data_IF_255790352618
#
_entry.id   IF_255790352618
#
_cell.length_a   1.000
_cell.length_b   1.000
_cell.length_c   1.000
_cell.angle_alpha   90.00
_cell.angle_beta   90.00
_cell.angle_gamma   90.00
#
_symmetry.space_group_name_H-M   'P 1'
#
loop_
_entity.id
_entity.type
_entity.pdbx_description
1 polymer ?
#
# COMPACT_ATOMS: atom_id res chain seq x y z
N UNK A 1 -17.72 31.17 -17.98
CA UNK A 1 -16.73 30.92 -17.33
C UNK A 1 -16.54 29.59 -17.09
N UNK A 2 -15.53 28.62 -18.11
CA UNK A 2 -15.49 26.83 -18.39
C UNK A 2 -14.31 27.21 -16.82
N UNK A 3 -14.71 26.02 -15.60
CA UNK A 3 -14.11 25.60 -15.29
C UNK A 3 -11.75 25.45 -15.63
N UNK A 4 -11.50 26.13 -15.51
CA UNK A 4 -9.40 26.15 -15.73
C UNK A 4 -9.31 24.70 -14.93
N UNK A 5 -9.70 23.52 -15.76
CA UNK A 5 -9.76 21.78 -15.45
C UNK A 5 -7.83 21.52 -15.72
N UNK A 6 -6.71 21.51 -14.99
CA UNK A 6 -6.32 20.67 -15.81
C UNK A 6 -5.40 21.32 -16.78
N UNK A 7 -4.24 22.20 -16.95
CA UNK A 7 -3.25 22.01 -18.20
C UNK A 7 -2.77 21.01 -18.38
N UNK A 8 -3.04 20.55 -19.75
CA UNK A 8 -2.14 19.61 -20.20
C UNK A 8 -1.06 19.42 -19.97
N UNK A 9 -0.37 19.95 -19.42
CA UNK A 9 1.42 20.33 -19.32
C UNK A 9 1.89 18.88 -18.28
N UNK A 10 2.92 18.24 -18.73
CA UNK A 10 3.26 17.04 -18.13
C UNK A 10 3.92 17.53 -16.63
N UNK A 11 3.53 17.03 -15.54
CA UNK A 11 3.66 16.97 -14.01
C UNK A 11 4.92 17.13 -13.44
N UNK A 12 5.87 18.05 -13.44
CA UNK A 12 7.02 17.62 -13.26
C UNK A 12 7.85 17.22 -12.25
N UNK A 13 7.01 17.28 -11.29
CA UNK A 13 7.29 16.22 -9.71
C UNK A 13 5.75 15.82 -9.57
N UNK A 14 5.47 14.67 -8.92
CA UNK A 14 4.69 13.64 -8.10
C UNK A 14 5.26 13.19 -7.34
N UNK A 15 4.94 12.97 -6.14
CA UNK A 15 4.80 12.21 -5.22
C UNK A 15 3.62 11.23 -4.88
N UNK A 16 4.03 10.18 -4.98
CA UNK A 16 2.92 8.90 -4.61
C UNK A 16 3.40 8.57 -3.11
N UNK A 17 2.35 8.55 -2.02
CA UNK A 17 2.88 8.31 -1.07
C UNK A 17 1.79 6.75 -0.28
N UNK A 18 2.01 5.59 -0.44
CA UNK A 18 1.79 4.00 -0.29
C UNK A 18 1.74 3.72 0.99
N UNK A 19 0.03 3.67 0.92
CA UNK A 19 -0.41 3.30 2.59
C UNK A 19 0.07 4.12 3.92
N UNK A 20 0.21 5.39 4.11
CA UNK A 20 0.14 6.37 5.15
C UNK A 20 -0.51 6.20 6.26
N UNK A 21 -0.79 4.88 7.04
CA UNK A 21 -2.21 5.12 7.49
C UNK A 21 -1.63 4.32 8.70
N UNK A 22 -2.41 4.60 9.79
CA UNK A 22 -2.13 4.19 11.35
C UNK A 22 -1.87 3.48 11.85
N UNK A 23 -2.66 1.76 10.77
CA UNK A 23 -2.77 0.69 11.15
C UNK A 23 -1.01 0.30 11.13
N UNK A 24 -0.65 1.03 10.18
CA UNK A 24 0.72 0.21 9.55
C UNK A 24 1.65 1.12 10.51
N UNK A 25 1.62 1.98 11.17
CA UNK A 25 2.65 2.94 11.86
C UNK A 25 2.93 2.57 13.71
N UNK A 26 3.95 2.46 13.65
CA UNK A 26 4.53 1.92 14.93
C UNK A 26 3.89 3.36 16.12
N UNK A 27 3.14 3.56 16.33
CA UNK A 27 2.84 5.13 16.68
C UNK A 27 2.80 5.23 18.17
N UNK A 28 3.51 6.17 19.04
CA UNK A 28 3.63 6.15 20.20
C UNK A 28 2.34 6.64 20.62
N UNK A 29 1.73 6.50 22.12
CA UNK A 29 0.66 6.64 23.08
C UNK A 29 -0.03 8.08 22.39
N UNK A 30 0.77 9.16 22.28
CA UNK A 30 0.38 10.45 22.10
C UNK A 30 -0.22 10.32 20.76
N UNK A 31 0.10 9.69 19.68
CA UNK A 31 -0.78 9.70 18.47
C UNK A 31 -1.62 8.79 18.77
N UNK A 32 -2.05 7.90 19.43
CA UNK A 32 -3.02 6.98 20.03
C UNK A 32 -4.42 7.43 20.39
N UNK A 33 -5.35 7.76 19.67
CA UNK A 33 -6.71 8.42 20.75
C UNK A 33 -7.05 6.89 21.73
N UNK A 34 -8.18 7.78 22.69
CA UNK A 34 -9.01 7.06 23.93
C UNK A 34 -10.28 6.60 23.49
N UNK A 35 -10.63 5.54 23.08
CA UNK A 35 -12.23 5.53 23.07
C UNK A 35 -12.86 4.86 23.77
N UNK A 36 -13.88 5.79 24.13
CA UNK A 36 -14.55 5.50 25.48
C UNK A 36 -14.69 4.14 25.91
N UNK A 37 -15.10 3.48 24.80
CA UNK A 37 -15.74 1.97 25.00
C UNK A 37 -14.65 0.79 24.47
N UNK A 38 -13.49 1.31 24.14
CA UNK A 38 -12.71 0.27 23.40
C UNK A 38 -11.22 0.62 24.33
N UNK A 39 -11.00 1.67 24.55
CA UNK A 39 -9.80 1.88 25.60
C UNK A 39 -8.59 2.76 24.41
N UNK A 40 -7.46 2.79 24.84
CA UNK A 40 -6.67 3.28 23.61
C UNK A 40 -6.48 2.43 22.54
N UNK A 41 -6.89 2.86 21.16
CA UNK A 41 -6.61 2.30 20.41
C UNK A 41 -5.39 2.34 19.64
N UNK A 42 -4.83 1.30 18.96
CA UNK A 42 -3.74 0.92 18.92
C UNK A 42 -3.40 0.24 17.36
N UNK A 43 -2.63 0.68 16.35
CA UNK A 43 -2.59 0.27 15.46
C UNK A 43 -2.74 -1.54 15.34
N UNK A 44 -3.28 -2.25 14.07
CA UNK A 44 -3.27 -3.38 14.22
C UNK A 44 -2.44 -4.30 13.83
N UNK A 45 -1.32 -3.42 12.32
CA UNK A 45 -0.24 -4.41 12.02
C UNK A 45 1.01 -3.46 11.66
N UNK A 46 1.62 -3.07 12.91
CA UNK A 46 2.70 -1.77 13.43
C UNK A 46 3.77 -2.82 12.38
N UNK A 47 4.37 -1.40 11.46
CA UNK A 47 5.86 -1.50 10.93
C UNK A 47 6.68 -0.91 11.70
N UNK A 48 7.51 -1.25 12.12
CA UNK A 48 8.74 -0.88 13.06
C UNK A 48 9.27 0.62 12.15
N UNK A 49 9.29 1.16 12.65
CA UNK A 49 10.26 2.46 11.84
C UNK A 49 8.93 3.03 11.13
N UNK A 50 7.70 2.86 10.99
CA UNK A 50 7.46 3.81 9.73
C UNK A 50 6.92 5.14 10.53
N UNK A 51 6.38 5.36 11.76
CA UNK A 51 6.25 6.37 12.73
C UNK A 51 7.44 7.53 12.44
N UNK A 52 8.58 7.33 12.38
CA UNK A 52 9.20 7.88 12.15
C UNK A 52 9.77 8.12 10.29
N UNK A 53 9.27 7.03 9.85
CA UNK A 53 9.40 7.29 8.06
C UNK A 53 8.55 8.41 7.87
N UNK A 54 6.78 8.28 8.37
CA UNK A 54 6.19 9.43 8.13
C UNK A 54 6.31 11.16 8.72
N UNK A 55 7.21 10.66 9.88
CA UNK A 55 7.68 12.18 10.18
C UNK A 55 8.77 12.63 9.08
N UNK A 56 9.27 12.15 9.04
CA UNK A 56 10.60 12.25 8.05
C UNK A 56 9.93 12.79 6.39
N UNK A 57 9.45 12.08 6.09
CA UNK A 57 8.33 12.20 4.37
C UNK A 57 7.66 13.35 4.77
N UNK A 58 6.44 13.96 6.07
CA UNK A 58 5.70 14.63 6.38
C UNK A 58 7.12 16.45 6.20
N UNK A 59 8.24 16.22 6.91
CA UNK A 59 8.79 17.55 6.83
C UNK A 59 9.47 17.56 5.52
N UNK A 60 9.84 16.97 5.07
CA UNK A 60 10.34 16.70 3.51
C UNK A 60 9.41 17.01 2.79
N UNK A 61 8.11 16.64 2.76
CA UNK A 61 6.63 17.29 1.97
C UNK A 61 6.83 19.19 2.09
N UNK A 62 6.69 19.29 3.47
CA UNK A 62 6.69 20.84 3.96
C UNK A 62 7.94 21.57 3.19
N UNK A 63 8.90 20.94 2.94
CA UNK A 63 10.02 21.99 2.63
C UNK A 63 10.19 21.78 1.05
N UNK A 64 9.63 20.85 0.31
CA UNK A 64 9.70 21.26 -1.02
C UNK A 64 7.92 21.33 -1.73
N UNK A 65 7.62 22.07 -0.93
CA UNK A 65 6.02 22.43 -0.92
C UNK A 65 5.50 22.92 -2.69
N UNK A 66 6.49 24.06 -2.44
CA UNK A 66 6.17 24.33 -3.77
C UNK A 66 6.61 24.09 -5.10
N UNK A 67 7.26 22.86 -5.09
CA UNK A 67 8.19 22.13 -6.34
C UNK A 67 7.48 20.62 -6.43
N UNK A 68 6.43 20.67 -5.85
CA UNK A 68 5.38 19.22 -5.72
C UNK A 68 4.26 19.71 -6.49
N UNK A 69 3.66 19.04 -7.67
CA UNK A 69 2.70 19.43 -8.26
C UNK A 69 1.65 18.66 -8.20
N UNK A 70 1.74 17.31 -7.91
CA UNK A 70 0.64 16.62 -7.47
C UNK A 70 1.01 15.48 -6.29
N UNK A 71 -0.22 15.29 -5.59
CA UNK A 71 0.10 14.49 -4.27
C UNK A 71 -0.74 13.27 -4.59
N UNK A 72 -0.26 11.77 -4.59
CA UNK A 72 -1.39 10.72 -4.54
C UNK A 72 -1.08 9.84 -3.36
N UNK A 73 -2.19 9.63 -2.49
CA UNK A 73 -2.00 8.84 -1.50
C UNK A 73 -2.79 7.31 -1.76
N UNK A 74 -1.98 6.37 -1.65
CA UNK A 74 -2.70 4.88 -1.47
C UNK A 74 -3.67 4.82 -0.12
N UNK A 75 -4.53 3.79 -0.10
CA UNK A 75 -5.15 3.92 1.20
C UNK A 75 -5.72 2.17 1.01
N UNK A 76 -4.78 1.20 1.53
CA UNK A 76 -5.33 -0.09 2.19
C UNK A 76 -6.67 0.18 2.89
N UNK A 77 -7.95 -0.15 2.13
CA UNK A 77 -9.40 -0.35 2.91
C UNK A 77 -9.93 -1.85 2.75
N UNK A 78 -10.03 -2.32 3.77
CA UNK A 78 -10.26 -3.88 3.90
C UNK A 78 -12.15 -3.45 4.84
N UNK A 79 -12.77 -4.75 4.36
CA UNK A 79 -14.03 -4.81 5.37
C UNK A 79 -13.18 -6.02 6.21
N UNK A 80 -14.20 -6.19 7.55
CA UNK A 80 -13.47 -7.15 8.39
C UNK A 80 -13.72 -8.64 7.74
N UNK A 81 -14.60 -8.37 6.57
CA UNK A 81 -14.45 -10.42 6.00
C UNK A 81 -13.55 -10.12 4.52
N UNK A 82 -12.54 -10.77 4.48
CA UNK A 82 -11.57 -10.92 3.89
C UNK A 82 -10.43 -11.97 3.64
N UNK A 83 -10.36 -12.18 2.39
CA UNK A 83 -9.54 -13.37 2.69
C UNK A 83 -8.54 -13.44 3.06
N UNK A 84 -7.62 -12.30 3.38
CA UNK A 84 -6.42 -11.95 4.17
C UNK A 84 -6.63 -11.98 5.46
N UNK A 85 -7.83 -12.16 6.40
CA UNK A 85 -8.05 -12.20 7.66
C UNK A 85 -8.47 -13.35 8.39
N UNK A 86 -8.31 -13.56 9.53
CA UNK A 86 -8.41 -14.74 10.21
C UNK A 86 -9.98 -14.79 10.43
N UNK A 87 -10.87 -14.33 10.22
CA UNK A 87 -12.30 -14.32 10.15
C UNK A 87 -13.50 -14.97 8.70
N UNK A 88 -12.16 -15.22 7.87
CA UNK A 88 -11.97 -16.22 6.52
C UNK A 88 -12.06 -17.20 6.58
N UNK A 89 -10.95 -17.91 7.54
CA UNK A 89 -10.17 -18.74 7.54
C UNK A 89 -10.47 -19.73 8.62
N UNK A 90 -10.57 -21.04 8.62
CA UNK A 90 -10.59 -21.74 9.71
C UNK A 90 -9.31 -23.11 9.80
N UNK A 91 -9.00 -23.39 11.17
CA UNK A 91 -8.27 -24.97 11.23
C UNK A 91 -8.82 -25.64 12.16
N UNK A 92 -9.47 -27.16 11.83
CA UNK A 92 -9.93 -27.97 13.21
C UNK A 92 -11.59 -27.26 13.67
N UNK A 93 -12.20 -26.18 12.54
CA UNK A 93 -12.83 -25.50 13.65
C UNK A 93 -12.45 -24.07 14.49
N UNK A 94 -11.46 -23.92 14.78
CA UNK A 94 -10.89 -22.51 15.24
C UNK A 94 -10.01 -21.82 14.43
N UNK A 95 -10.83 -20.29 14.72
CA UNK A 95 -9.89 -19.54 13.78
C UNK A 95 -8.45 -19.35 13.58
N UNK A 96 -8.04 -19.29 12.57
CA UNK A 96 -6.49 -19.10 12.10
C UNK A 96 -6.04 -17.95 12.64
N UNK A 97 -5.12 -18.35 13.52
CA UNK A 97 -4.08 -17.05 13.92
C UNK A 97 -3.61 -16.02 13.09
N UNK A 98 -3.31 -14.91 12.75
CA UNK A 98 -2.51 -13.50 12.37
C UNK A 98 -0.98 -14.27 12.25
N UNK A 99 -0.72 -14.24 10.72
CA UNK A 99 0.28 -14.34 10.60
C UNK A 99 0.74 -15.80 10.23
N UNK A 100 -0.20 -16.58 9.89
CA UNK A 100 -0.22 -17.69 9.59
C UNK A 100 -0.38 -18.10 7.76
N UNK A 101 0.54 -18.31 6.98
CA UNK A 101 0.72 -18.98 5.78
C UNK A 101 -0.47 -20.03 5.69
N UNK A 102 -1.14 -20.00 3.93
CA UNK A 102 -1.82 -20.53 3.84
C UNK A 102 -1.63 -21.11 2.34
N UNK A 103 -1.04 -22.40 1.89
CA UNK A 103 -0.83 -22.84 0.87
C UNK A 103 -1.75 -23.53 0.08
N UNK A 104 -2.13 -23.87 -1.11
CA UNK A 104 -3.37 -24.47 -1.72
C UNK A 104 -2.72 -25.78 -1.66
N UNK A 105 -1.67 -27.16 -1.24
CA UNK A 105 -2.16 -27.88 -0.74
C UNK A 105 -2.24 -28.33 1.28
N UNK A 106 -1.93 -27.49 2.15
CA UNK A 106 -2.41 -27.39 3.07
C UNK A 106 -4.17 -27.50 3.11
N UNK A 107 -5.06 -26.57 1.59
CA UNK A 107 -6.22 -26.38 1.71
C UNK A 107 -6.85 -28.22 1.10
N UNK A 108 -6.12 -28.68 0.31
CA UNK A 108 -6.14 -29.78 -0.29
C UNK A 108 -6.39 -30.88 0.85
N UNK A 109 -5.05 -30.93 1.70
CA UNK A 109 -5.33 -31.53 2.79
C UNK A 109 -6.40 -32.11 3.95
N UNK A 110 -7.01 -30.89 3.89
CA UNK A 110 -8.13 -30.60 4.83
C UNK A 110 -7.47 -29.54 6.37
N UNK A 111 -6.56 -29.11 6.25
CA UNK A 111 -5.25 -28.34 7.31
C UNK A 111 -6.01 -27.14 7.49
N UNK A 112 -6.16 -26.29 6.32
CA UNK A 112 -6.87 -25.32 6.75
C UNK A 112 -8.26 -25.47 5.71
N UNK A 113 -9.08 -24.98 6.32
CA UNK A 113 -10.66 -24.32 4.84
C UNK A 113 -11.08 -22.70 5.03
N UNK A 114 -11.64 -22.47 4.19
CA UNK A 114 -12.86 -21.49 4.44
C UNK A 114 -13.69 -21.96 5.43
N UNK A 115 -14.34 -20.80 6.05
CA UNK A 115 -15.32 -21.02 7.25
C UNK A 115 -16.46 -21.59 6.28
N UNK A 116 -16.58 -20.93 5.17
CA UNK A 116 -17.79 -21.39 4.31
C UNK A 116 -17.36 -21.91 3.11
N UNK A 117 -17.61 -23.17 3.79
CA UNK A 117 -16.76 -24.42 2.44
C UNK A 117 -17.52 -24.25 1.42
N UNK A 118 -18.55 -23.82 1.17
CA UNK A 118 -18.88 -23.61 -0.50
C UNK A 118 -18.16 -22.76 -1.53
N UNK A 119 -16.94 -21.86 -0.61
CA UNK A 119 -15.99 -21.09 -1.11
C UNK A 119 -14.47 -21.86 -1.32
N UNK A 120 -14.52 -22.85 -0.86
CA UNK A 120 -13.45 -24.13 -0.73
C UNK A 120 -12.82 -23.91 -2.17
N UNK A 121 -13.51 -24.64 -3.42
CA UNK A 121 -13.06 -24.19 -4.69
C UNK A 121 -12.56 -22.94 -5.69
N UNK A 122 -13.16 -21.83 -5.27
CA UNK A 122 -12.47 -20.84 -5.38
C UNK A 122 -11.19 -20.52 -4.31
N UNK A 123 -11.04 -20.53 -3.61
CA UNK A 123 -10.08 -20.43 -2.30
C UNK A 123 -8.64 -21.48 -2.90
N UNK A 124 -9.24 -22.33 -3.36
CA UNK A 124 -7.59 -23.20 -4.35
C UNK A 124 -7.57 -22.91 -5.56
N UNK A 125 -8.32 -22.09 -6.18
CA UNK A 125 -8.07 -21.38 -7.52
C UNK A 125 -7.07 -20.43 -7.53
N UNK A 126 -7.74 -19.37 -6.06
CA UNK A 126 -7.21 -18.24 -6.11
C UNK A 126 -5.62 -18.77 -5.21
N UNK A 127 -5.48 -19.42 -4.46
CA UNK A 127 -3.85 -19.83 -3.83
C UNK A 127 -3.50 -20.58 -5.11
N UNK A 128 -4.01 -21.93 -5.76
CA UNK A 128 -3.03 -22.10 -6.98
C UNK A 128 -2.45 -21.01 -7.93
N UNK A 129 -3.45 -20.13 -7.99
CA UNK A 129 -2.81 -18.87 -9.25
C UNK A 129 -1.52 -18.22 -8.63
N UNK A 130 -1.94 -17.66 -7.14
CA UNK A 130 -1.20 -17.07 -6.39
C UNK A 130 0.82 -17.66 -6.75
N UNK A 131 0.55 -18.60 -6.06
CA UNK A 131 1.35 -19.81 -5.73
C UNK A 131 2.38 -19.38 -7.19
N UNK A 132 1.61 -20.19 -8.49
CA UNK A 132 2.36 -20.11 -10.18
C UNK A 132 3.14 -18.97 -10.70
N UNK A 133 2.52 -17.63 -9.68
CA UNK A 133 3.34 -16.13 -9.53
C UNK A 133 4.37 -16.82 -9.23
N UNK A 134 4.53 -17.23 -7.85
CA UNK A 134 6.12 -17.36 -7.63
C UNK A 134 6.37 -16.12 -6.51
N UNK A 135 5.45 -15.39 -6.40
CA UNK A 135 6.15 -13.83 -5.65
C UNK A 135 5.64 -13.88 -4.11
N UNK A 136 4.87 -14.56 -3.54
CA UNK A 136 4.34 -14.90 -2.19
C UNK A 136 3.74 -16.07 -1.94
N UNK A 137 3.59 -16.42 -0.55
CA UNK A 137 2.19 -17.42 -0.03
C UNK A 137 1.31 -16.21 0.37
N UNK A 138 -0.33 -17.06 0.25
CA UNK A 138 -1.06 -16.17 0.99
C UNK A 138 -0.61 -15.82 2.61
N UNK A 139 -0.75 -14.93 3.42
CA UNK A 139 -0.61 -14.22 4.88
C UNK A 139 -2.00 -14.22 4.97
N UNK A 140 -1.87 -14.79 6.56
CA UNK A 140 -3.27 -14.05 6.83
C UNK A 140 -2.80 -13.14 8.26
N UNK A 141 -3.62 -11.71 7.59
CA UNK A 141 -2.84 -11.14 8.41
C UNK A 141 -3.55 -10.54 9.32
N UNK A 142 -3.41 -9.65 10.80
CA UNK A 142 -4.43 -9.15 11.36
C UNK A 142 -5.24 -8.49 10.72
N UNK A 143 -6.85 -8.67 11.51
CA UNK A 143 -8.03 -7.49 10.59
C UNK A 143 -6.65 -5.76 10.84
N UNK A 144 -6.59 -5.45 9.70
CA UNK A 144 -6.20 -4.25 9.29
C UNK A 144 -6.89 -3.29 8.84
N UNK A 145 -6.75 -1.84 8.32
CA UNK A 145 -7.30 -0.77 7.54
C UNK A 145 -8.72 -1.07 7.50
N UNK A 146 -9.10 -1.53 8.33
CA UNK A 146 -10.64 -1.62 8.20
C UNK A 146 -11.15 -0.26 7.76
N UNK A 147 -12.11 -0.04 6.72
CA UNK A 147 -12.90 0.96 6.30
C UNK A 147 -13.60 2.11 7.12
N UNK A 148 -13.44 3.30 7.96
CA UNK A 148 -14.14 3.78 8.95
C UNK A 148 -13.49 4.09 10.00
N UNK A 149 -12.62 2.68 10.16
CA UNK A 149 -11.94 2.80 11.46
C UNK A 149 -10.78 3.94 11.42
N UNK A 150 -9.75 4.13 13.06
CA UNK A 150 -9.13 5.27 13.19
C UNK A 150 -7.62 4.40 12.26
N UNK A 151 -7.68 2.96 12.33
CA UNK A 151 -6.52 2.50 11.56
C UNK A 151 -6.35 3.11 10.18
N UNK A 152 -7.63 3.01 9.73
CA UNK A 152 -7.70 3.21 8.00
C UNK A 152 -7.43 4.80 7.91
N UNK A 153 -7.33 5.98 8.90
CA UNK A 153 -7.02 7.10 8.73
C UNK A 153 -5.42 7.00 8.40
N UNK A 154 -5.16 7.99 7.77
CA UNK A 154 -4.07 8.18 7.36
C UNK A 154 -2.68 9.14 8.63
N UNK A 155 -1.87 9.07 8.74
CA UNK A 155 -0.88 9.31 9.57
C UNK A 155 -0.87 10.82 10.09
N UNK A 156 -1.28 11.45 11.23
CA UNK A 156 -1.52 12.53 11.35
C UNK A 156 -0.04 13.93 10.92
N UNK A 157 0.73 13.47 10.57
CA UNK A 157 1.98 14.08 10.25
C UNK A 157 1.89 14.49 8.71
N UNK A 158 1.07 13.34 8.16
CA UNK A 158 1.13 13.29 6.61
C UNK A 158 -0.42 14.15 6.29
N UNK A 159 -1.10 13.65 6.92
CA UNK A 159 -2.49 14.63 6.50
C UNK A 159 -2.41 16.54 6.84
N UNK A 160 -1.53 16.34 7.87
CA UNK A 160 -0.92 17.90 8.30
C UNK A 160 -0.36 18.49 7.16
N UNK A 161 0.79 17.76 6.85
CA UNK A 161 1.60 18.26 5.79
C UNK A 161 0.67 18.47 3.98
N UNK A 162 -0.15 17.40 3.75
CA UNK A 162 -0.61 17.36 2.64
C UNK A 162 -2.09 18.70 2.45
N UNK A 163 -2.24 18.55 3.94
CA UNK A 163 -3.28 19.99 4.10
C UNK A 163 -2.85 21.69 3.87
N UNK A 164 -1.22 21.51 4.42
CA UNK A 164 -0.69 22.92 3.83
C UNK A 164 -0.28 22.91 2.43
N UNK A 165 0.15 21.68 1.84
CA UNK A 165 0.49 21.66 0.28
C UNK A 165 -1.12 22.14 -0.26
N UNK A 166 -2.04 21.57 0.03
CA UNK A 166 -3.07 21.64 -0.41
C UNK A 166 -3.37 23.48 -0.78
N UNK A 167 -3.31 23.71 0.36
CA UNK A 167 -4.00 25.26 1.03
C UNK A 167 -2.90 26.19 0.11
N UNK A 168 -1.53 25.77 0.05
CA UNK A 168 -0.76 26.26 -0.83
C UNK A 168 -0.41 26.39 -1.97
N UNK A 169 -0.98 25.10 -2.79
CA UNK A 169 -0.67 24.64 -4.03
C UNK A 169 -2.24 24.97 -4.81
N UNK A 170 -3.03 25.25 -3.81
CA UNK A 170 -5.16 25.32 -4.62
C UNK A 170 -4.87 24.20 -5.27
N UNK A 171 -4.39 22.76 -4.99
CA UNK A 171 -4.62 21.74 -5.74
C UNK A 171 -5.51 20.45 -4.20
N UNK A 172 -6.13 19.49 -4.70
CA UNK A 172 -6.27 18.64 -4.33
C UNK A 172 -5.48 17.85 -3.89
N UNK A 173 -5.04 16.87 -2.92
CA UNK A 173 -4.58 15.38 -3.06
C UNK A 173 -5.49 14.26 -3.73
N UNK A 174 -4.86 12.98 -4.28
CA UNK A 174 -5.79 12.33 -5.31
C UNK A 174 -5.74 11.30 -4.21
N UNK A 175 -6.47 10.35 -4.28
CA UNK A 175 -6.71 9.41 -3.41
C UNK A 175 -7.11 7.88 -4.84
N UNK A 176 -6.51 6.66 -4.22
CA UNK A 176 -6.37 5.48 -4.62
C UNK A 176 -6.41 4.20 -3.59
N UNK A 177 -8.25 4.03 -3.39
CA UNK A 177 -8.42 3.09 -2.60
C UNK A 177 -7.61 1.73 -3.30
N UNK A 178 -7.35 0.57 -2.90
CA UNK A 178 -7.15 -0.98 -2.64
C UNK A 178 -7.79 -1.15 -1.69
N UNK A 179 -7.94 -3.23 -2.05
CA UNK A 179 -8.06 -4.15 -1.10
C UNK A 179 -9.70 -4.17 -0.99
N UNK A 180 -10.69 -3.69 -1.54
CA UNK A 180 -11.55 -3.33 -1.58
C UNK A 180 -12.30 -4.91 -1.47
N UNK A 181 -11.85 -5.51 -2.45
CA UNK A 181 -12.41 -7.03 -2.39
C UNK A 181 -12.16 -8.06 -1.54
N UNK A 182 -13.39 -8.34 -0.87
CA UNK A 182 -12.67 -9.78 -0.08
C UNK A 182 -12.17 -10.96 -0.40
N UNK A 183 -11.82 -11.20 -1.58
CA UNK A 183 -11.58 -12.33 -2.72
C UNK A 183 -10.45 -12.63 -2.61
N UNK A 184 -9.23 -11.25 -2.98
CA UNK A 184 -8.27 -11.51 -3.06
C UNK A 184 -7.28 -10.42 -2.30
N UNK A 185 -6.33 -10.45 -2.28
CA UNK A 185 -5.26 -9.18 -1.55
C UNK A 185 -4.79 -8.89 -2.28
N UNK A 186 -4.43 -6.94 -2.05
CA UNK A 186 -3.84 -6.06 -3.18
C UNK A 186 -3.11 -5.73 -2.38
N UNK A 187 -1.63 -6.46 -2.41
CA UNK A 187 -0.91 -5.54 -2.49
C UNK A 187 0.06 -3.92 -3.15
N UNK A 188 -0.02 -4.15 -4.45
CA UNK A 188 0.24 -3.08 -5.24
C UNK A 188 -1.21 -2.06 -5.21
N UNK A 189 -0.95 -1.13 -5.59
CA UNK A 189 -1.80 0.07 -5.80
C UNK A 189 -2.57 -0.10 -7.23
N UNK A 190 -1.59 -1.03 -7.96
CA UNK A 190 -2.39 -1.11 -9.43
C UNK A 190 -3.00 -2.01 -9.29
N UNK A 191 -2.90 -3.34 -8.86
CA UNK A 191 -3.84 -4.52 -9.19
C UNK A 191 -3.72 -5.37 -7.97
N UNK A 192 -4.62 -5.75 -8.32
CA UNK A 192 -5.19 -6.99 -6.94
C UNK A 192 -3.97 -8.31 -7.39
N UNK A 193 -3.51 -8.77 -6.37
CA UNK A 193 -2.86 -10.34 -6.20
C UNK A 193 -3.17 -10.80 -7.71
N UNK A 194 -4.33 -11.83 -7.57
CA UNK A 194 -5.05 -12.38 -8.40
C UNK A 194 -6.22 -11.66 -8.81
N UNK A 195 -6.39 -11.17 -9.77
CA UNK A 195 -7.56 -10.12 -10.37
C UNK A 195 -8.73 -10.97 -10.83
N UNK A 196 -9.59 -10.51 -10.25
CA UNK A 196 -10.82 -11.03 -10.83
C UNK A 196 -11.45 -10.30 -12.01
N UNK A 197 -11.79 -11.25 -13.29
CA UNK A 197 -12.14 -10.55 -14.41
C UNK A 197 -13.71 -9.84 -14.12
N UNK A 198 -14.39 -10.28 -13.17
CA UNK A 198 -15.86 -9.95 -12.93
C UNK A 198 -15.78 -8.57 -11.64
N UNK A 199 -14.47 -8.54 -11.39
CA UNK A 199 -14.38 -7.25 -10.35
C UNK A 199 -13.39 -5.96 -11.14
N UNK A 200 -13.94 -4.79 -11.29
CA UNK A 200 -13.19 -4.18 -12.10
C UNK A 200 -12.08 -3.46 -11.10
N UNK A 201 -12.54 -3.54 -9.96
CA UNK A 201 -11.51 -2.64 -8.77
C UNK A 201 -10.02 -4.10 -8.58
N UNK A 202 -9.81 -5.09 -8.84
CA UNK A 202 -9.01 -5.92 -8.52
C UNK A 202 -8.26 -6.13 -9.76
N UNK A 203 -8.70 -5.51 -11.46
CA UNK A 203 -7.80 -5.30 -12.52
C UNK A 203 -6.86 -3.98 -12.18
N UNK A 204 -5.80 -4.44 -13.57
CA UNK A 204 -5.07 -2.88 -13.69
C UNK A 204 -5.45 -2.19 -13.76
N UNK A 205 -5.45 -0.66 -12.73
CA UNK A 205 -5.96 0.55 -13.37
C UNK A 205 -5.00 1.30 -14.22
N UNK A 206 -5.35 1.24 -15.39
CA UNK A 206 -4.38 1.68 -16.29
C UNK A 206 -4.71 3.65 -16.18
N UNK A 207 -5.91 4.25 -15.80
CA UNK A 207 -6.17 5.32 -15.46
C UNK A 207 -5.10 6.32 -14.45
N UNK A 208 -4.95 4.81 -13.56
CA UNK A 208 -4.52 6.03 -12.57
C UNK A 208 -2.75 5.09 -13.51
N UNK A 209 -2.53 4.60 -13.96
CA UNK A 209 -1.22 4.26 -14.83
C UNK A 209 -0.95 5.33 -15.51
N UNK A 210 -1.48 5.34 -16.33
CA UNK A 210 -1.42 6.75 -17.28
C UNK A 210 -1.36 8.43 -16.57
N UNK A 211 -2.02 8.09 -15.20
CA UNK A 211 -1.78 9.65 -14.61
C UNK A 211 -0.16 9.72 -14.03
N UNK A 212 0.03 8.38 -13.60
CA UNK A 212 1.54 8.82 -12.75
C UNK A 212 2.94 8.27 -13.84
N UNK A 213 2.59 8.11 -14.74
CA UNK A 213 3.24 7.98 -16.27
C UNK A 213 3.60 9.57 -16.99
N UNK A 214 2.54 10.58 -16.31
CA UNK A 214 2.58 11.83 -17.10
C UNK A 214 4.17 12.51 -16.07
N UNK A 215 4.48 11.85 -15.10
CA UNK A 215 5.35 12.63 -14.31
C UNK A 215 6.84 12.57 -14.80
N UNK A 216 7.49 13.67 -15.08
CA UNK A 216 9.21 13.68 -15.57
C UNK A 216 9.66 13.32 -13.76
N UNK A 217 9.09 13.02 -12.76
CA UNK A 217 9.94 12.68 -11.73
C UNK A 217 8.57 12.35 -10.36
N UNK A 218 8.53 10.98 -10.69
CA UNK A 218 7.59 10.43 -9.63
C UNK A 218 8.55 9.91 -8.34
N UNK A 219 8.12 10.35 -7.51
CA UNK A 219 9.13 10.23 -5.87
C UNK A 219 8.05 9.09 -5.00
N UNK A 220 8.18 8.18 -4.53
CA UNK A 220 7.59 7.05 -4.12
C UNK A 220 8.46 6.55 -2.56
N UNK A 221 7.58 6.54 -1.54
CA UNK A 221 7.59 6.89 0.15
C UNK A 221 6.18 6.19 0.50
N UNK A 222 6.31 5.31 1.52
CA UNK A 222 5.32 4.62 2.53
C UNK A 222 5.32 3.45 2.96
N UNK A 223 4.19 2.76 3.59
CA UNK A 223 4.47 1.68 3.63
C UNK A 223 3.72 0.13 2.97
N UNK A 224 4.08 -1.04 3.34
CA UNK A 224 5.60 -1.50 4.03
C UNK A 224 6.26 -1.62 2.74
N UNK A 225 7.76 -1.20 2.92
CA UNK A 225 8.67 -1.37 1.71
C UNK A 225 8.77 -2.77 1.22
N UNK A 226 8.51 -4.38 1.86
CA UNK A 226 8.55 -5.18 1.48
C UNK A 226 6.98 -5.86 1.05
N UNK A 227 6.21 -4.44 0.79
CA UNK A 227 4.60 -5.27 0.66
C UNK A 227 4.31 -4.63 -0.36
N UNK A 228 3.39 -3.53 0.19
CA UNK A 228 2.53 -2.55 -0.67
C UNK A 228 3.59 -1.58 -1.72
N UNK A 229 4.96 -1.12 -1.01
CA UNK A 229 5.69 -0.42 -1.93
C UNK A 229 6.57 -0.67 -2.98
N UNK A 230 7.28 -2.27 -3.05
CA UNK A 230 7.53 -3.25 -3.22
C UNK A 230 6.61 -3.06 -4.86
N UNK A 231 5.86 -4.22 -4.40
CA UNK A 231 4.62 -4.48 -5.27
C UNK A 231 4.08 -3.19 -6.77
N UNK A 232 3.82 -2.28 -5.91
CA UNK A 232 3.38 -1.16 -6.91
C UNK A 232 4.41 -0.64 -7.49
N UNK A 233 6.11 -0.36 -7.44
CA UNK A 233 6.95 -0.61 -7.84
C UNK A 233 7.38 -1.36 -9.05
N UNK A 234 7.27 -2.64 -8.64
CA UNK A 234 6.99 -3.70 -9.89
C UNK A 234 6.13 -3.67 -10.84
N UNK A 235 5.20 -3.24 -9.93
CA UNK A 235 3.85 -3.04 -11.71
C UNK A 235 4.44 -1.68 -12.15
N UNK A 236 5.02 -0.78 -11.31
CA UNK A 236 5.34 0.74 -12.47
C UNK A 236 6.11 0.24 -13.25
N UNK A 237 7.45 -0.40 -12.71
CA UNK A 237 8.34 -1.11 -13.31
C UNK A 237 7.78 -2.17 -14.68
N UNK A 238 6.56 -2.62 -14.76
CA UNK A 238 6.89 -3.51 -15.47
C UNK A 238 5.28 -2.85 -16.70
N UNK A 239 4.46 -1.98 -16.19
CA UNK A 239 3.00 -1.41 -17.08
C UNK A 239 3.23 0.23 -17.16
N UNK A 240 4.32 1.17 -17.05
CA UNK A 240 4.28 2.42 -17.25
C UNK A 240 4.63 2.12 -18.84
N UNK A 241 3.48 2.64 -19.63
CA UNK A 241 3.42 2.77 -20.62
C UNK A 241 4.59 3.84 -21.54
N UNK A 242 5.58 4.51 -20.45
CA UNK A 242 7.04 5.33 -21.31
C UNK A 242 8.21 4.22 -20.71
N UNK A 243 8.16 3.33 -19.92
CA UNK A 243 9.15 2.69 -20.22
C UNK A 243 10.59 3.18 -19.24
N UNK A 244 10.04 4.46 -18.42
CA UNK A 244 11.23 5.21 -18.19
C UNK A 244 11.65 5.04 -16.50
N UNK A 245 12.06 3.92 -16.19
CA UNK A 245 12.34 3.84 -14.64
C UNK A 245 12.88 4.50 -13.78
N UNK A 246 13.76 5.50 -14.60
CA UNK A 246 15.14 6.25 -13.99
C UNK A 246 14.12 7.74 -13.62
N UNK A 247 12.53 7.68 -14.25
CA UNK A 247 11.92 8.55 -13.72
C UNK A 247 11.41 8.83 -12.57
N UNK A 248 11.03 7.35 -11.77
CA UNK A 248 10.82 6.60 -10.38
C UNK A 248 12.28 6.90 -9.39
N UNK A 249 11.74 7.76 -7.87
CA UNK A 249 12.84 8.04 -7.21
C UNK A 249 12.26 7.18 -5.56
N UNK A 250 12.93 6.93 -5.40
CA UNK A 250 12.45 5.85 -3.96
C UNK A 250 13.33 6.59 -2.47
N UNK A 251 12.55 7.18 -1.78
CA UNK A 251 12.85 8.03 -0.27
C UNK A 251 13.05 6.73 0.39
N UNK A 252 14.32 6.03 0.76
CA UNK A 252 14.17 4.90 1.12
C UNK A 252 14.69 4.92 2.86
N UNK A 253 15.04 5.94 3.34
CA UNK A 253 14.57 6.76 4.90
C UNK A 253 12.49 6.76 5.08
N UNK A 254 12.21 6.87 4.38
CA UNK A 254 10.36 7.20 4.04
C UNK A 254 9.93 5.66 4.08
N UNK A 255 10.47 4.82 4.32
CA UNK A 255 9.81 3.67 3.91
C UNK A 255 10.16 2.05 5.07
N UNK A 256 9.63 1.32 5.50
CA UNK A 256 10.10 0.37 6.67
C UNK A 256 9.42 -1.28 6.21
N UNK A 257 10.48 -2.10 6.21
CA UNK A 257 9.54 -3.15 5.82
C UNK A 257 9.01 -3.95 7.23
N UNK A 258 7.73 -4.85 6.71
CA UNK A 258 7.50 -5.55 7.88
C UNK A 258 7.85 -6.53 8.57
N UNK A 259 8.00 -6.44 9.94
CA UNK A 259 8.81 -7.33 10.81
C UNK A 259 9.40 -8.82 10.18
N UNK A 260 10.67 -9.28 10.05
CA UNK A 260 10.25 -10.73 9.26
C UNK A 260 10.82 -10.67 7.95
N UNK A 261 10.53 -9.50 7.24
CA UNK A 261 10.77 -9.45 5.74
C UNK A 261 12.12 -8.38 5.43
N UNK A 262 12.93 -8.14 6.25
CA UNK A 262 13.77 -7.19 5.61
C UNK A 262 14.94 -7.84 4.72
N UNK A 263 14.66 -9.03 4.04
CA UNK A 263 15.38 -9.69 3.42
C UNK A 263 14.48 -9.29 2.08
N UNK A 264 13.23 -9.19 2.01
CA UNK A 264 12.38 -8.70 0.86
C UNK A 264 12.96 -7.26 0.53
N UNK A 265 12.87 -6.14 1.81
CA UNK A 265 13.15 -5.66 1.12
C UNK A 265 14.62 -5.07 0.86
N UNK A 266 15.50 -5.35 1.33
CA UNK A 266 17.10 -5.17 0.49
C UNK A 266 16.99 -5.48 -1.37
N UNK A 267 16.55 -7.01 -1.29
CA UNK A 267 16.17 -7.53 -2.54
C UNK A 267 15.38 -6.79 -3.59
N UNK A 268 14.18 -6.03 -3.01
CA UNK A 268 13.62 -4.64 -3.18
C UNK A 268 14.43 -3.84 -4.24
N UNK A 269 15.20 -3.19 -2.77
CA UNK A 269 15.83 -1.89 -3.36
C UNK A 269 17.21 -2.23 -4.21
N UNK A 270 17.60 -3.37 -4.38
CA UNK A 270 18.74 -3.63 -5.39
C UNK A 270 18.08 -4.12 -6.65
N UNK A 271 16.84 -4.56 -6.37
CA UNK A 271 16.15 -4.94 -7.78
C UNK A 271 15.46 -3.56 -8.82
N UNK A 272 15.39 -2.64 -7.54
CA UNK A 272 14.77 -1.19 -8.33
C UNK A 272 15.63 -0.44 -8.95
N UNK A 273 17.17 -0.52 -8.13
CA UNK A 273 18.38 0.12 -8.89
C UNK A 273 18.52 -0.31 -10.11
N UNK A 274 18.55 -1.80 -9.56
CA UNK A 274 19.12 -2.76 -11.27
C UNK A 274 18.14 -2.39 -12.51
N UNK A 275 16.93 -2.19 -12.21
CA UNK A 275 16.17 -1.76 -12.81
C UNK A 275 16.34 -0.33 -13.78
N UNK A 276 16.72 0.59 -12.99
CA UNK A 276 17.40 2.37 -13.60
C UNK A 276 16.45 2.93 -12.47
N UNK A 277 15.92 2.36 -11.45
CA UNK A 277 14.86 3.58 -10.62
C UNK A 277 16.16 4.30 -9.66
N UNK A 278 15.69 5.27 -9.21
CA UNK A 278 16.61 6.36 -8.62
C UNK A 278 16.55 6.46 -7.15
N UNK A 279 17.55 5.80 -6.55
CA UNK A 279 17.30 6.11 -4.53
C UNK A 279 17.71 7.21 -3.85
N UNK A 280 17.25 7.26 -2.92
CA UNK A 280 17.71 8.54 -2.44
C UNK A 280 17.17 9.14 -1.13
N UNK A 281 17.12 10.14 -0.43
CA UNK A 281 16.64 9.77 1.07
C UNK A 281 15.98 11.49 1.28
N UNK A 282 15.38 11.91 2.03
CA UNK A 282 14.24 12.80 1.87
C UNK A 282 15.10 14.16 2.61
N UNK A 283 16.72 13.47 3.12
CA UNK A 283 17.31 14.67 3.13
C UNK A 283 18.42 14.64 2.30
N UNK A 284 18.66 14.00 1.49
CA UNK A 284 19.41 13.71 -0.17
C UNK A 284 18.88 14.63 -1.05
N UNK A 285 17.35 14.79 -1.58
CA UNK A 285 16.36 14.73 -1.97
C UNK A 285 16.15 16.48 -1.92
N UNK A 286 16.42 17.00 -3.05
CA UNK A 286 16.43 18.52 -2.71
C UNK A 286 15.62 18.57 -4.59
N UNK A 287 14.44 19.23 -4.78
CA UNK A 287 13.39 19.29 -6.34
C UNK A 287 13.34 21.05 -6.32
#
# INVERSE_FOLDING_TARGET
MQPMYYSANALATQILIIDPQNDFCDLPPDYCPTHPLLGTLKPSLPVNGAHADMQRLAKWIQREIQHIDDITITLDSHQYYNIAHPCFWQKNGEDVSPFTQITAEQVRNGEFSPKKLAHRDYVLHYLDTLEKQGRHTLMVWPVHCQVGSWGHGVHADILAACSQWQVQRQCQVADIFKGQSPWTEHYSALQAEVPDPSDPKTLLDTAWLNKLDKAERLIIAGEASSHCVRFTVEHLLHYLPSGKPERLILLTDAMSPVAGFESAHQEFITQAQNAGVQISTCDALRL
#
